data_IF_131675908940
#
_entry.id   IF_131675908940
#
_cell.length_a   1.000
_cell.length_b   1.000
_cell.length_c   1.000
_cell.angle_alpha   90.00
_cell.angle_beta   90.00
_cell.angle_gamma   90.00
#
_symmetry.space_group_name_H-M   'P 1'
#
loop_
_entity.id
_entity.type
_entity.pdbx_description
1 polymer ?
#
# COMPACT_ATOMS: atom_id res chain seq x y z
N UNK A 1 -26.91 -34.73 -36.34
CA UNK A 1 -25.45 -34.15 -36.27
C UNK A 1 -24.64 -32.82 -35.72
N UNK A 2 -25.17 -32.03 -37.09
CA UNK A 2 -24.90 -30.55 -36.93
C UNK A 2 -25.30 -29.61 -35.68
N UNK A 3 -26.26 -30.12 -35.02
CA UNK A 3 -26.94 -29.20 -33.79
C UNK A 3 -26.57 -29.44 -32.45
N UNK A 4 -25.66 -30.68 -32.53
CA UNK A 4 -25.16 -30.90 -31.58
C UNK A 4 -23.60 -30.74 -30.96
N UNK A 5 -23.10 -29.99 -32.48
CA UNK A 5 -21.62 -29.30 -32.46
C UNK A 5 -21.81 -27.50 -32.35
N UNK A 6 -22.75 -27.61 -32.64
CA UNK A 6 -22.98 -25.53 -31.89
C UNK A 6 -23.60 -25.63 -30.45
N UNK A 7 -24.06 -26.77 -30.30
CA UNK A 7 -25.18 -26.81 -28.51
C UNK A 7 -23.13 -27.24 -27.52
N UNK A 8 -22.24 -27.52 -27.91
CA UNK A 8 -21.30 -27.94 -27.10
C UNK A 8 -19.94 -26.75 -27.15
N UNK A 9 -20.38 -26.43 -28.67
CA UNK A 9 -19.42 -24.83 -28.67
C UNK A 9 -19.81 -23.97 -27.90
N UNK A 10 -20.96 -23.77 -27.96
CA UNK A 10 -21.56 -23.00 -26.95
C UNK A 10 -21.42 -23.46 -25.58
N UNK A 11 -21.28 -24.30 -24.97
CA UNK A 11 -20.99 -24.07 -23.43
C UNK A 11 -19.40 -24.99 -23.36
N UNK A 12 -18.54 -24.28 -23.99
CA UNK A 12 -17.66 -25.14 -24.20
C UNK A 12 -16.75 -23.46 -23.82
N UNK A 13 -17.33 -22.04 -24.76
CA UNK A 13 -17.29 -21.05 -24.63
C UNK A 13 -17.63 -20.54 -23.42
N UNK A 14 -18.93 -21.17 -22.83
CA UNK A 14 -19.17 -20.41 -21.44
C UNK A 14 -18.56 -20.79 -20.24
N UNK A 15 -18.19 -21.96 -20.11
CA UNK A 15 -16.93 -22.71 -19.23
C UNK A 15 -15.62 -21.53 -19.39
N UNK A 16 -15.29 -21.49 -19.93
CA UNK A 16 -13.86 -20.97 -20.09
C UNK A 16 -13.79 -19.49 -20.11
N UNK A 17 -15.27 -18.63 -20.13
CA UNK A 17 -15.79 -17.11 -18.84
C UNK A 17 -15.26 -16.94 -17.51
N UNK A 18 -15.73 -18.09 -17.08
CA UNK A 18 -15.81 -18.48 -15.75
C UNK A 18 -14.30 -18.84 -14.96
N UNK A 19 -13.10 -18.69 -15.42
CA UNK A 19 -11.97 -19.14 -14.68
C UNK A 19 -10.72 -17.37 -15.23
N UNK A 20 -11.59 -16.67 -15.28
CA UNK A 20 -10.73 -15.20 -15.10
C UNK A 20 -10.23 -14.98 -13.36
N UNK A 21 -9.33 -15.19 -13.00
CA UNK A 21 -8.65 -15.06 -11.65
C UNK A 21 -9.29 -13.64 -11.41
N UNK A 22 -10.29 -13.07 -10.75
CA UNK A 22 -10.79 -12.05 -9.75
C UNK A 22 -9.41 -12.10 -8.79
N UNK A 23 -8.29 -11.23 -9.19
CA UNK A 23 -7.67 -10.80 -8.22
C UNK A 23 -8.36 -9.94 -7.11
N UNK A 24 -8.88 -10.66 -5.94
CA UNK A 24 -9.32 -9.74 -4.55
C UNK A 24 -8.17 -9.04 -4.56
N UNK A 25 -8.66 -7.16 -4.32
CA UNK A 25 -8.13 -6.69 -3.63
C UNK A 25 -7.72 -6.83 -2.20
N UNK A 26 -6.69 -7.52 -1.65
CA UNK A 26 -6.49 -7.26 -0.35
C UNK A 26 -6.84 -6.14 0.29
N UNK A 27 -7.76 -6.22 1.68
CA UNK A 27 -7.61 -4.69 2.06
C UNK A 27 -6.46 -4.57 2.52
N UNK A 28 -6.17 -3.14 3.06
CA UNK A 28 -4.61 -3.32 3.85
C UNK A 28 -5.01 -3.83 5.41
N UNK A 29 -6.16 -3.46 5.98
CA UNK A 29 -6.35 -4.46 7.03
C UNK A 29 -6.33 -6.18 7.10
N UNK A 30 -6.20 -7.14 6.25
CA UNK A 30 -5.78 -8.35 6.09
C UNK A 30 -4.42 -8.33 6.02
N UNK A 31 -4.11 -7.31 5.30
CA UNK A 31 -2.39 -7.59 4.83
C UNK A 31 -1.38 -6.86 6.35
N UNK A 32 -2.23 -6.09 6.97
CA UNK A 32 -1.39 -4.94 8.18
C UNK A 32 -2.28 -5.74 9.25
N UNK A 33 -1.23 -5.52 10.37
CA UNK A 33 -1.61 -5.27 12.18
C UNK A 33 -1.59 -3.91 12.86
N UNK A 34 -2.81 -3.22 12.43
CA UNK A 34 -2.82 -1.63 13.16
C UNK A 34 -2.41 -1.84 14.72
N UNK A 35 -3.35 -3.17 15.31
CA UNK A 35 -2.96 -3.00 16.72
C UNK A 35 -1.15 -2.99 16.96
N UNK A 36 0.01 -3.39 16.15
CA UNK A 36 1.24 -3.50 16.16
C UNK A 36 1.89 -2.60 15.39
N UNK A 37 2.42 -1.50 15.89
CA UNK A 37 3.65 -0.65 15.21
C UNK A 37 4.84 -0.43 15.67
N UNK A 38 5.29 -0.32 14.64
CA UNK A 38 7.17 0.30 14.70
C UNK A 38 7.62 1.64 14.22
N UNK A 39 8.48 1.98 14.40
CA UNK A 39 9.05 3.56 14.08
C UNK A 39 10.65 3.56 13.72
N UNK A 40 10.77 3.78 12.73
CA UNK A 40 12.04 4.18 12.33
C UNK A 40 12.92 5.41 11.49
N UNK A 41 13.91 5.77 11.91
CA UNK A 41 14.11 6.96 11.11
C UNK A 41 15.20 6.43 9.91
N UNK A 42 15.08 6.96 8.40
CA UNK A 42 15.37 7.05 7.35
C UNK A 42 15.29 7.94 6.75
N UNK A 43 16.22 7.69 5.41
CA UNK A 43 15.81 9.11 4.62
C UNK A 43 14.61 8.50 2.96
N UNK A 44 14.43 9.16 3.04
CA UNK A 44 13.14 9.07 1.73
C UNK A 44 14.21 8.53 0.43
N UNK A 45 14.11 7.03 -0.36
CA UNK A 45 14.97 7.04 -2.12
C UNK A 45 13.77 7.24 -3.01
N UNK A 46 12.53 6.92 -2.96
CA UNK A 46 11.58 6.86 -4.19
C UNK A 46 9.96 6.98 -3.46
N UNK A 47 9.86 7.27 -4.08
CA UNK A 47 7.77 7.57 -4.43
C UNK A 47 7.50 7.07 -5.26
N UNK A 48 6.57 6.14 -5.17
CA UNK A 48 5.53 5.63 -6.33
C UNK A 48 4.12 6.04 -6.02
N UNK A 49 3.62 7.19 -6.56
CA UNK A 49 2.75 7.44 -6.55
C UNK A 49 1.66 7.50 -7.69
N UNK A 50 0.94 5.86 -7.65
CA UNK A 50 0.35 5.26 -8.19
C UNK A 50 -0.90 4.50 -7.69
N UNK A 51 -1.98 4.42 -8.95
CA UNK A 51 -3.01 3.29 -8.34
C UNK A 51 -2.19 1.89 -8.17
N UNK A 52 -3.05 0.95 -7.75
CA UNK A 52 -3.73 1.07 -6.74
C UNK A 52 -3.43 1.97 -5.20
N UNK A 53 -2.07 1.98 -4.85
CA UNK A 53 -1.62 1.99 -3.38
C UNK A 53 -0.36 2.96 -3.89
N UNK A 54 -0.13 4.09 -3.00
CA UNK A 54 0.98 5.08 -2.99
C UNK A 54 1.88 4.15 -2.22
N UNK A 55 2.86 3.71 -2.60
CA UNK A 55 4.52 3.57 -1.59
C UNK A 55 5.29 4.31 -1.81
N UNK A 56 6.19 4.56 -0.63
CA UNK A 56 7.14 5.18 -0.19
C UNK A 56 8.34 4.51 0.45
N UNK A 57 9.52 4.84 -0.22
CA UNK A 57 10.73 4.22 0.25
C UNK A 57 11.78 4.73 1.09
N UNK A 58 11.93 3.98 2.00
CA UNK A 58 13.65 4.84 2.55
C UNK A 58 14.60 3.91 3.07
N UNK A 59 15.88 4.96 3.40
CA UNK A 59 16.81 3.70 3.17
C UNK A 59 17.26 4.11 5.10
N UNK A 60 17.01 3.00 6.18
CA UNK A 60 17.46 3.22 7.18
C UNK A 60 18.76 2.52 7.86
N UNK A 61 19.22 2.99 8.34
CA UNK A 61 20.96 2.69 9.00
C UNK A 61 20.43 2.41 10.46
N UNK A 62 21.14 0.62 10.47
CA UNK A 62 21.11 -0.25 11.43
C UNK A 62 22.10 0.38 12.70
N UNK A 63 21.81 -0.14 13.57
CA UNK A 63 22.86 0.02 14.79
C UNK A 63 24.22 -0.51 14.20
N UNK A 64 24.38 -1.16 13.17
CA UNK A 64 25.79 -1.44 13.01
C UNK A 64 26.45 -0.80 11.49
N UNK A 65 25.44 0.64 11.38
CA UNK A 65 26.03 1.33 10.37
C UNK A 65 25.63 0.67 8.57
N UNK A 66 24.83 -0.44 8.70
CA UNK A 66 24.44 -1.38 7.52
C UNK A 66 22.80 -0.44 7.13
N UNK A 67 23.13 0.10 5.82
CA UNK A 67 21.58 0.59 5.12
C UNK A 67 21.02 -0.61 4.99
N UNK A 68 19.52 -0.51 5.60
CA UNK A 68 18.56 -1.39 5.08
C UNK A 68 17.25 -0.74 4.58
N UNK A 69 16.85 -1.05 3.57
CA UNK A 69 16.01 -0.41 2.54
C UNK A 69 14.53 -1.02 2.93
N UNK A 70 13.51 -0.02 3.50
CA UNK A 70 12.25 -0.31 4.00
C UNK A 70 10.76 -0.15 2.91
N UNK A 71 10.53 -0.76 2.63
CA UNK A 71 8.94 -0.16 1.81
C UNK A 71 7.43 0.40 2.57
N UNK A 72 6.70 1.41 2.23
CA UNK A 72 6.25 1.81 3.34
C UNK A 72 4.62 1.50 2.19
N UNK A 73 3.65 1.28 2.33
CA UNK A 73 2.49 1.03 1.78
C UNK A 73 1.23 2.18 2.19
N UNK A 74 0.79 2.79 2.09
CA UNK A 74 -0.42 3.36 1.99
C UNK A 74 -1.41 3.90 0.92
N UNK A 75 -2.62 4.47 1.44
CA UNK A 75 -3.99 4.35 0.30
C UNK A 75 -3.67 4.91 -1.00
N UNK A 76 -4.81 4.75 -2.03
CA UNK A 76 -4.85 5.19 -3.09
C UNK A 76 -4.59 7.02 -3.34
N UNK A 77 -3.83 7.45 -4.59
CA UNK A 77 -3.26 8.58 -4.40
C UNK A 77 -4.44 9.43 -4.16
N UNK A 78 -6.17 9.11 -4.66
CA UNK A 78 -7.10 10.06 -4.85
C UNK A 78 -7.63 9.88 -3.41
N UNK A 79 -7.45 9.11 -2.79
CA UNK A 79 -7.76 9.05 -0.70
C UNK A 79 -7.05 10.20 -0.30
N UNK A 80 -5.64 10.06 -0.85
CA UNK A 80 -4.41 10.78 0.07
C UNK A 80 -5.34 11.98 -0.04
N UNK A 81 -5.11 12.38 -1.43
CA UNK A 81 -5.51 13.77 -2.02
C UNK A 81 -6.95 14.62 -1.12
N UNK A 82 -7.61 13.61 -0.85
CA UNK A 82 -9.43 14.00 0.27
C UNK A 82 -8.69 14.27 1.58
N UNK A 83 -7.99 13.54 1.78
CA UNK A 83 -7.55 13.95 3.37
C UNK A 83 -6.53 15.05 3.50
N UNK A 84 -5.76 15.51 2.21
CA UNK A 84 -4.89 16.60 2.27
C UNK A 84 -3.59 16.89 2.04
N UNK A 85 -3.21 15.18 1.76
CA UNK A 85 -2.01 14.58 1.33
C UNK A 85 -1.67 14.44 -0.32
N UNK A 86 -0.29 15.35 -0.66
CA UNK A 86 -0.44 15.56 -1.93
C UNK A 86 1.48 14.87 -2.28
N UNK A 87 1.72 14.04 -3.34
CA UNK A 87 3.08 14.15 -4.05
C UNK A 87 4.14 14.73 -3.48
N UNK A 88 3.40 16.02 -3.47
CA UNK A 88 4.77 17.25 -3.48
C UNK A 88 4.83 17.64 -1.82
N UNK A 89 4.48 17.32 -0.73
CA UNK A 89 4.83 17.34 0.32
C UNK A 89 6.20 16.53 0.75
N UNK A 90 6.34 15.66 0.12
CA UNK A 90 7.58 14.99 0.26
C UNK A 90 8.65 14.70 -1.15
N UNK A 91 10.11 14.86 -0.80
CA UNK A 91 10.96 14.86 -1.35
C UNK A 91 12.12 13.80 -1.07
N UNK A 92 12.57 13.35 -2.31
CA UNK A 92 13.65 11.84 -2.38
C UNK A 92 15.19 12.61 -1.97
N UNK A 93 15.38 12.07 -0.31
CA UNK A 93 16.19 12.78 0.42
C UNK A 93 16.02 13.44 1.59
N UNK A 94 14.16 13.54 2.12
CA UNK A 94 14.02 13.85 3.41
C UNK A 94 14.23 12.78 4.35
N UNK A 95 15.07 13.33 5.27
CA UNK A 95 15.40 12.76 6.39
C UNK A 95 13.79 12.74 7.41
N UNK A 96 13.40 10.98 7.67
CA UNK A 96 12.29 11.68 8.57
C UNK A 96 11.93 10.54 9.30
N UNK A 97 11.39 10.33 10.63
CA UNK A 97 10.42 9.65 11.78
C UNK A 97 9.65 8.86 10.62
N UNK A 98 9.26 7.43 10.71
CA UNK A 98 8.26 6.80 9.87
C UNK A 98 7.70 6.19 11.28
N UNK A 99 6.14 6.10 11.27
CA UNK A 99 5.14 5.63 12.18
C UNK A 99 4.86 4.70 11.38
N UNK A 100 4.40 3.07 11.37
CA UNK A 100 4.08 2.03 10.93
C UNK A 100 3.47 1.04 11.45
N UNK A 101 2.28 -0.05 10.46
CA UNK A 101 1.73 -0.78 11.25
C UNK A 101 2.74 -2.10 10.63
N UNK A 102 2.64 -2.98 11.22
CA UNK A 102 3.51 -4.66 11.16
C UNK A 102 2.89 -5.23 9.83
N UNK A 103 3.44 -5.79 8.95
CA UNK A 103 3.26 -7.01 8.05
C UNK A 103 2.21 -8.16 8.93
N UNK A 104 1.63 -8.63 9.13
CA UNK A 104 0.77 -9.62 9.56
C UNK A 104 1.68 -11.20 9.24
N UNK A 105 1.42 -11.28 7.82
CA UNK A 105 2.66 -12.49 7.46
C UNK A 105 4.26 -12.37 7.73
N UNK A 106 4.37 -11.12 8.67
CA UNK A 106 6.11 -11.20 9.13
C UNK A 106 7.17 -10.65 8.46
N UNK A 107 6.64 -10.58 7.17
CA UNK A 107 7.40 -9.56 6.34
C UNK A 107 8.20 -8.50 6.86
N UNK A 108 9.22 -8.49 6.46
CA UNK A 108 10.24 -7.68 7.44
C UNK A 108 10.54 -6.29 6.74
N UNK A 109 10.85 -5.49 7.20
CA UNK A 109 11.06 -3.99 6.42
C UNK A 109 9.78 -3.63 5.53
N UNK A 110 8.66 -4.23 5.77
CA UNK A 110 7.41 -3.38 5.02
C UNK A 110 6.25 -2.96 5.68
N UNK A 111 5.51 -2.10 5.81
CA UNK A 111 4.78 -1.68 6.76
C UNK A 111 3.98 -0.76 6.05
N UNK A 112 2.52 -0.16 6.93
CA UNK A 112 1.38 0.41 6.38
C UNK A 112 1.55 1.38 7.31
N UNK A 113 1.97 2.75 6.28
CA UNK A 113 2.50 4.34 6.47
C UNK A 113 1.59 4.46 7.48
N UNK A 114 1.79 5.66 8.90
CA UNK A 114 0.45 5.98 9.91
C UNK A 114 0.46 7.06 9.78
N UNK A 115 2.37 7.53 10.20
CA UNK A 115 2.55 8.96 10.29
C UNK A 115 3.92 8.79 9.80
N UNK A 116 4.50 10.11 9.26
CA UNK A 116 5.77 10.96 8.76
C UNK A 116 6.46 11.85 9.96
N UNK A 117 6.91 12.11 10.39
CA UNK A 117 7.62 13.22 11.27
C UNK A 117 8.74 13.64 10.46
N UNK A 118 8.41 15.19 9.94
CA UNK A 118 9.92 15.58 9.66
C UNK A 118 11.21 16.50 10.03
N UNK A 119 12.11 16.53 10.05
CA UNK A 119 13.23 17.04 10.74
C UNK A 119 12.61 19.15 11.29
N UNK A 120 11.82 19.41 10.34
CA UNK A 120 11.31 21.07 10.70
C UNK A 120 10.00 20.53 11.69
N UNK A 121 9.48 19.89 12.36
CA UNK A 121 8.59 19.26 13.02
C UNK A 121 7.33 19.03 12.81
N UNK A 122 7.21 19.51 11.34
CA UNK A 122 5.88 19.22 10.90
C UNK A 122 5.96 17.78 11.01
N UNK A 123 3.95 17.35 10.87
CA UNK A 123 3.79 15.76 10.46
C UNK A 123 2.86 15.58 9.48
N UNK A 124 2.80 14.48 9.01
CA UNK A 124 2.08 14.39 7.77
C UNK A 124 1.18 13.01 8.26
N UNK A 125 0.12 12.74 8.63
CA UNK A 125 -0.56 11.66 9.27
C UNK A 125 -1.23 10.65 8.20
N UNK A 126 -1.33 9.84 7.69
CA UNK A 126 -1.74 8.86 6.52
C UNK A 126 -3.20 7.92 7.22
N UNK A 127 -4.40 8.11 6.99
CA UNK A 127 -5.35 8.11 7.77
C UNK A 127 -5.54 6.36 7.49
N UNK A 128 -6.25 5.53 8.91
CA UNK A 128 -6.02 3.64 8.12
C UNK A 128 -7.23 3.85 6.97
N UNK A 129 -6.57 2.92 6.23
CA UNK A 129 -7.34 2.06 5.23
C UNK A 129 -8.87 2.15 5.35
N UNK A 130 -9.10 1.50 6.76
CA UNK A 130 -9.99 1.44 7.46
C UNK A 130 -11.31 2.60 7.32
N UNK A 131 -10.59 3.80 7.66
CA UNK A 131 -11.64 5.01 7.67
C UNK A 131 -11.84 5.65 6.32
N UNK A 132 -11.31 4.83 5.07
CA UNK A 132 -11.68 5.48 3.74
C UNK A 132 -13.01 4.21 2.89
N UNK A 133 -13.27 3.35 3.79
CA UNK A 133 -13.95 2.27 3.10
C UNK A 133 -15.95 2.85 3.90
N UNK A 134 -15.68 3.23 4.71
CA UNK A 134 -17.04 3.94 5.79
C UNK A 134 -17.53 5.12 5.20
N UNK A 135 -16.96 6.16 4.48
CA UNK A 135 -17.81 7.34 4.17
C UNK A 135 -17.76 7.69 3.17
N UNK A 136 -19.60 7.02 2.38
CA UNK A 136 -19.89 7.55 1.43
C UNK A 136 -20.68 8.56 1.80
N UNK A 137 -20.29 9.88 1.14
CA UNK A 137 -21.20 10.97 0.99
C UNK A 137 -21.62 10.70 0.00
#
# INVERSE_FOLDING_TARGET
MRQNVRTVMAVSFGVLLLTIPVRAHHSATAEFDSSKTFTVKGTLTKLEWVNPHVYMYADVIDENGKVIPYSFETGPPGNLRRAGVVRTMFNVGDVVTIEAAVAKDGTKHLGLLKAMHFADGHTVVFGSAADSEGKNY
#
